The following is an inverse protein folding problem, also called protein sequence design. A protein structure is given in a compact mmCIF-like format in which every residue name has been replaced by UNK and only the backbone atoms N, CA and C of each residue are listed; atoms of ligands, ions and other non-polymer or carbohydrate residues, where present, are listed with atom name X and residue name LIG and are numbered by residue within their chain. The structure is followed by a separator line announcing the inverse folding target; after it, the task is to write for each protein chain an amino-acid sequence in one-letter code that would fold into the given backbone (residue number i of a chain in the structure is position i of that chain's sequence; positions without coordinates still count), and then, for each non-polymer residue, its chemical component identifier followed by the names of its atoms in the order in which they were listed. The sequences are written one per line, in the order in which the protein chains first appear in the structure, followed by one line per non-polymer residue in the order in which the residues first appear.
data_IF_219769604961
#
_entry.id   IF_219769604961
#
_cell.length_a   1.000
_cell.length_b   1.000
_cell.length_c   1.000
_cell.angle_alpha   90.00
_cell.angle_beta   90.00
_cell.angle_gamma   90.00
#
_symmetry.space_group_name_H-M   'P 1'
#
loop_
_entity.id
_entity.type
_entity.pdbx_description
1 polymer ?
#
# COMPACT_ATOMS: atom_id res chain seq x y z
N UNK A 1 7.36 -7.26 2.19
CA UNK A 1 6.35 -7.70 0.39
C UNK A 1 6.01 -6.47 0.33
N UNK A 2 5.84 -6.07 -1.01
CA UNK A 2 5.56 -4.83 -1.74
C UNK A 2 6.03 -4.40 -3.26
N UNK A 3 5.56 -3.68 -3.98
CA UNK A 3 5.20 -3.22 -5.34
C UNK A 3 5.24 -1.79 -5.85
N UNK A 4 5.99 -1.12 -6.58
CA UNK A 4 6.01 0.19 -6.85
C UNK A 4 6.38 1.46 -5.63
N UNK A 5 6.14 2.41 -6.56
CA UNK A 5 6.91 3.53 -5.27
C UNK A 5 6.54 3.65 -3.86
N UNK A 6 4.96 3.51 -4.01
CA UNK A 6 4.35 3.43 -2.22
C UNK A 6 4.96 2.50 -1.58
N UNK A 7 5.63 1.15 -1.77
CA UNK A 7 6.50 0.29 -1.36
C UNK A 7 7.97 1.36 -0.84
N UNK A 8 8.77 1.39 -2.00
CA UNK A 8 9.97 1.75 -1.59
C UNK A 8 10.15 2.64 -0.46
N UNK A 9 10.14 3.86 0.32
CA UNK A 9 9.93 4.39 1.53
C UNK A 9 10.11 3.26 2.71
N UNK A 10 9.14 2.26 2.41
CA UNK A 10 8.82 1.80 3.70
C UNK A 10 10.22 0.60 3.77
N UNK A 11 10.56 -0.11 2.60
CA UNK A 11 11.49 -0.86 2.53
C UNK A 11 12.76 -0.05 2.88
N UNK A 12 13.03 0.80 2.37
CA UNK A 12 14.49 1.84 2.59
C UNK A 12 14.67 2.03 4.06
N UNK A 13 13.41 2.74 4.81
CA UNK A 13 13.17 3.08 6.26
C UNK A 13 13.20 1.75 6.86
N UNK A 14 13.05 0.19 6.89
CA UNK A 14 13.45 -0.90 7.37
C UNK A 14 14.85 -1.41 7.22
N UNK A 15 15.04 -0.84 6.13
CA UNK A 15 16.68 -1.09 5.58
C UNK A 15 17.58 -0.67 6.22
N UNK A 16 17.57 0.16 6.84
CA UNK A 16 18.21 1.81 7.48
C UNK A 16 17.96 1.31 9.34
N UNK A 17 16.88 0.54 9.56
CA UNK A 17 16.77 0.07 10.80
C UNK A 17 17.24 -0.73 11.64
N UNK A 18 17.38 -1.26 13.16
CA UNK A 18 18.02 -2.02 13.71
C UNK A 18 17.43 -3.25 13.67
N UNK A 19 16.29 -3.69 12.64
CA UNK A 19 16.07 -4.89 12.64
C UNK A 19 16.11 -5.99 11.67
N UNK A 20 16.44 -7.30 11.05
CA UNK A 20 16.82 -7.13 10.09
C UNK A 20 16.08 -7.70 8.98
N UNK A 21 16.18 -7.41 7.65
CA UNK A 21 15.11 -7.35 6.65
C UNK A 21 15.51 -9.01 6.26
N UNK A 22 15.07 -10.09 6.39
CA UNK A 22 15.41 -11.41 5.80
C UNK A 22 15.32 -11.71 4.30
N UNK A 23 14.31 -11.02 3.87
CA UNK A 23 13.59 -10.77 1.92
C UNK A 23 13.06 -10.06 1.98
N UNK A 24 12.98 -9.73 0.56
CA UNK A 24 11.64 -9.07 -0.23
C UNK A 24 10.93 -9.75 -0.84
N UNK A 25 9.34 -9.90 -1.00
CA UNK A 25 8.72 -10.35 -1.94
C UNK A 25 8.23 -8.89 -2.76
N UNK A 26 8.17 -9.09 -4.03
CA UNK A 26 7.32 -8.07 -4.93
C UNK A 26 7.00 -8.74 -6.02
N UNK A 27 6.04 -8.16 -6.85
CA UNK A 27 5.55 -8.82 -7.90
C UNK A 27 6.67 -9.71 -9.24
N UNK A 28 6.25 -10.04 -9.52
CA UNK A 28 7.30 -10.81 -11.05
C UNK A 28 7.38 -9.53 -11.90
N UNK A 29 8.65 -9.53 -12.65
CA UNK A 29 8.39 -8.36 -13.60
C UNK A 29 7.82 -8.68 -15.04
N UNK A 30 7.11 -7.43 -15.34
CA UNK A 30 6.11 -7.83 -16.53
C UNK A 30 7.01 -8.23 -17.65
N UNK A 31 7.19 -9.45 -18.30
CA UNK A 31 7.84 -9.03 -19.57
C UNK A 31 6.80 -8.18 -20.58
N UNK A 32 8.16 -7.80 -21.35
CA UNK A 32 7.78 -6.98 -22.71
C UNK A 32 7.00 -5.79 -22.26
N UNK A 33 6.82 -5.17 -21.26
CA UNK A 33 6.68 -3.72 -20.89
C UNK A 33 7.61 -3.14 -20.85
N UNK A 34 7.87 -2.59 -21.96
CA UNK A 34 9.18 -1.19 -22.09
C UNK A 34 8.52 -0.04 -21.36
N UNK A 35 9.22 0.53 -21.00
CA UNK A 35 8.85 1.58 -20.08
C UNK A 35 8.26 2.87 -20.57
N UNK A 36 7.86 2.50 -22.05
CA UNK A 36 7.10 3.83 -23.15
C UNK A 36 5.41 4.20 -22.49
N UNK A 37 5.89 5.64 -21.48
CA UNK A 37 4.19 5.76 -22.07
C UNK A 37 3.97 5.90 -20.46
N UNK A 38 4.17 5.25 -19.05
CA UNK A 38 3.86 5.29 -17.97
C UNK A 38 4.15 6.75 -17.41
N UNK A 39 3.14 7.38 -17.15
CA UNK A 39 2.88 8.58 -16.25
C UNK A 39 3.07 8.52 -15.06
N UNK A 40 3.15 6.90 -14.29
CA UNK A 40 3.56 6.55 -13.14
C UNK A 40 5.40 7.02 -12.99
N UNK A 41 5.31 7.56 -11.41
CA UNK A 41 6.66 7.91 -11.23
C UNK A 41 7.37 7.02 -10.76
N UNK A 42 8.95 6.81 -11.84
CA UNK A 42 9.70 5.72 -11.87
C UNK A 42 10.23 5.95 -10.68
N UNK A 43 10.38 4.90 -10.15
CA UNK A 43 10.99 4.61 -8.52
C UNK A 43 12.18 4.01 -8.95
N UNK A 44 12.97 3.37 -7.81
CA UNK A 44 14.20 3.08 -7.72
C UNK A 44 14.31 1.42 -8.18
N UNK A 45 12.91 1.23 -7.59
CA UNK A 45 12.37 -0.06 -7.34
C UNK A 45 12.80 -1.50 -6.58
N UNK A 46 12.09 -2.41 -5.60
CA UNK A 46 11.88 -3.21 -4.86
C UNK A 46 13.04 -3.97 -4.54
N UNK A 47 13.54 -3.98 -5.66
CA UNK A 47 14.43 -5.34 -6.13
C UNK A 47 16.24 -4.86 -6.56
N UNK A 48 16.12 -3.21 -7.18
CA UNK A 48 17.35 -2.75 -6.83
C UNK A 48 17.60 -2.13 -5.26
N UNK A 49 16.57 -1.60 -4.43
CA UNK A 49 16.98 -1.07 -3.13
C UNK A 49 17.29 -2.42 -2.47
N UNK A 50 16.84 -3.83 -2.33
CA UNK A 50 17.32 -4.54 -1.77
C UNK A 50 18.24 -5.28 -2.57
N UNK A 51 18.78 -5.56 -3.15
CA UNK A 51 19.99 -5.50 -4.09
C UNK A 51 21.86 -5.11 -3.54
N UNK A 52 21.38 -3.59 -3.64
CA UNK A 52 21.99 -2.65 -2.17
C UNK A 52 22.75 -3.25 -1.15
N UNK A 53 21.56 -3.52 -0.93
CA UNK A 53 22.14 -4.05 0.94
C UNK A 53 21.77 -5.57 0.57
N UNK A 54 22.13 -6.06 -0.33
CA UNK A 54 22.37 -7.92 -0.16
C UNK A 54 21.42 -8.69 0.41
N UNK A 55 19.89 -7.74 0.24
CA UNK A 55 18.52 -9.03 1.01
C UNK A 55 17.94 -9.76 -0.42
N UNK A 56 17.79 -10.96 -0.30
CA UNK A 56 17.37 -11.51 -1.04
C UNK A 56 15.90 -11.17 -1.62
N UNK A 57 15.78 -11.32 -2.71
CA UNK A 57 14.81 -11.09 -3.47
C UNK A 57 13.53 -12.19 -4.13
N UNK A 58 12.30 -12.19 -3.91
CA UNK A 58 11.60 -13.19 -4.06
C UNK A 58 10.56 -12.65 -4.84
N UNK A 59 10.24 -13.75 -6.04
CA UNK A 59 9.01 -12.93 -7.14
C UNK A 59 8.29 -14.27 -7.45
N UNK A 60 7.83 -14.90 -6.27
CA UNK A 60 6.93 -16.05 -6.61
C UNK A 60 5.31 -15.32 -7.52
N UNK A 61 4.92 -15.76 -8.61
CA UNK A 61 3.89 -15.68 -9.22
C UNK A 61 2.56 -15.95 -8.70
N UNK A 62 2.86 -16.45 -7.19
CA UNK A 62 1.70 -16.85 -6.88
C UNK A 62 2.26 -16.66 -4.88
N UNK A 63 1.99 -15.95 -4.20
CA UNK A 63 2.69 -16.05 -2.40
C UNK A 63 1.77 -17.20 -1.87
N UNK A 64 0.75 -17.35 -2.45
CA UNK A 64 0.15 -18.35 -1.38
C UNK A 64 0.69 -19.93 -2.35
N UNK A 65 0.98 -19.83 -3.23
CA UNK A 65 1.04 -21.45 -4.18
C UNK A 65 2.36 -22.20 -3.24
N UNK A 66 2.13 -23.41 -3.14
CA UNK A 66 3.25 -23.57 -2.54
C UNK A 66 4.80 -23.49 -2.48
N UNK A 67 5.26 -23.37 -3.40
CA UNK A 67 6.42 -22.54 -3.49
C UNK A 67 6.71 -21.66 -3.02
N UNK A 68 5.55 -20.51 -3.21
CA UNK A 68 5.62 -18.85 -2.57
C UNK A 68 5.41 -19.31 -0.94
N UNK A 69 4.75 -20.36 -1.00
CA UNK A 69 4.86 -20.53 0.92
C UNK A 69 6.36 -20.86 1.49
N UNK A 70 6.97 -21.78 0.68
CA UNK A 70 8.02 -22.94 1.50
C UNK A 70 9.21 -21.70 0.74
N UNK A 71 9.17 -20.72 -0.12
CA UNK A 71 10.71 -19.61 -0.02
C UNK A 71 10.21 -18.83 1.10
N UNK A 72 8.53 -18.18 1.86
CA UNK A 72 8.24 -17.62 2.56
C UNK A 72 8.92 -18.36 4.40
N UNK A 73 8.88 -19.87 3.97
CA UNK A 73 9.33 -19.87 5.65
C UNK A 73 10.16 -20.47 5.71
N UNK A 74 11.17 -20.47 4.54
CA UNK A 74 12.72 -21.07 4.56
C UNK A 74 13.38 -19.68 4.92
N UNK A 75 12.83 -18.39 5.30
CA UNK A 75 13.30 -17.37 6.02
C UNK A 75 12.84 -17.02 7.30
N UNK A 76 12.07 -17.79 7.55
CA UNK A 76 11.57 -17.93 9.14
C UNK A 76 11.26 -16.48 9.45
N UNK A 77 10.39 -16.06 8.78
CA UNK A 77 10.35 -14.22 9.33
C UNK A 77 9.55 -13.98 10.70
N UNK A 78 9.75 -13.21 11.78
CA UNK A 78 9.36 -12.85 12.44
C UNK A 78 7.95 -11.65 12.41
N UNK A 79 8.19 -11.60 11.48
CA UNK A 79 7.05 -10.27 10.73
C UNK A 79 6.75 -10.31 9.82
N UNK A 80 5.66 -10.14 9.18
CA UNK A 80 5.14 -9.64 7.62
C UNK A 80 4.82 -8.18 7.61
N UNK A 81 5.71 -6.87 6.72
CA UNK A 81 5.42 -5.53 6.18
C UNK A 81 5.01 -5.71 5.21
N UNK A 82 3.69 -5.15 4.72
CA UNK A 82 3.68 -5.14 3.56
C UNK A 82 2.57 -3.71 3.14
N UNK A 83 2.78 -3.50 2.03
CA UNK A 83 2.40 -1.80 1.12
C UNK A 83 2.72 -2.07 -0.05
N UNK A 84 1.45 -1.80 -0.68
CA UNK A 84 1.23 -2.19 -2.21
C UNK A 84 1.86 -3.57 -2.50
N UNK A 85 1.60 -4.81 -2.21
CA UNK A 85 2.14 -5.79 -2.39
C UNK A 85 1.40 -6.25 -3.96
N UNK A 86 0.22 -5.73 -4.21
CA UNK A 86 -1.03 -6.38 -4.87
C UNK A 86 -1.13 -7.99 -5.42
N UNK A 87 -1.06 -8.80 -4.08
CA UNK A 87 -1.54 -9.90 -3.23
C UNK A 87 -2.45 -9.88 -2.55
N UNK A 88 -3.60 -10.99 -2.30
CA UNK A 88 -4.19 -11.42 -1.20
C UNK A 88 -3.61 -12.33 -0.52
N UNK A 89 -3.15 -12.00 1.02
CA UNK A 89 -2.41 -12.99 1.63
C UNK A 89 -3.30 -14.41 2.37
N UNK A 90 -2.99 -15.44 2.10
CA UNK A 90 -4.09 -16.59 2.43
C UNK A 90 -3.71 -16.40 4.31
N UNK A 91 -4.87 -17.02 4.73
CA UNK A 91 -4.32 -17.35 5.97
C UNK A 91 -3.48 -18.37 6.51
N UNK A 92 -3.04 -18.83 5.66
CA UNK A 92 -1.66 -19.81 5.31
C UNK A 92 -0.83 -18.84 5.96
N UNK A 93 -0.44 -18.24 4.83
CA UNK A 93 0.77 -16.96 4.50
C UNK A 93 0.64 -16.32 6.07
N UNK A 94 -0.45 -16.13 6.23
CA UNK A 94 -0.67 -14.68 7.35
C UNK A 94 -0.43 -15.71 8.95
N UNK A 95 0.06 -16.69 8.71
CA UNK A 95 0.21 -17.50 10.29
C UNK A 95 1.54 -18.27 9.93
N UNK A 96 2.59 -17.68 9.08
CA UNK A 96 3.76 -18.31 9.17
C UNK A 96 4.72 -17.47 9.86
N UNK A 97 4.43 -15.97 10.33
CA UNK A 97 5.40 -14.99 10.93
C UNK A 97 4.78 -15.03 12.18
N UNK A 98 5.67 -15.34 13.44
CA UNK A 98 5.63 -15.29 14.78
C UNK A 98 4.43 -14.14 15.36
N UNK A 99 4.65 -12.66 14.86
CA UNK A 99 3.67 -11.63 14.96
C UNK A 99 3.42 -11.34 13.64
N UNK A 100 2.45 -11.94 13.23
CA UNK A 100 1.47 -12.02 12.10
C UNK A 100 2.35 -10.71 11.28
N UNK A 101 1.41 -10.37 10.47
CA UNK A 101 1.48 -9.36 9.16
C UNK A 101 0.71 -7.91 9.65
N UNK A 102 1.66 -7.14 9.17
CA UNK A 102 1.14 -5.50 9.44
C UNK A 102 1.09 -4.62 8.01
N UNK A 103 0.05 -4.65 7.17
CA UNK A 103 0.02 -3.30 6.38
C UNK A 103 0.18 -1.88 6.18
N UNK A 104 0.99 -1.56 5.37
CA UNK A 104 0.85 0.40 5.40
C UNK A 104 -0.33 0.57 4.46
N UNK A 105 -1.75 1.16 4.83
CA UNK A 105 -2.66 1.29 3.80
C UNK A 105 -3.08 2.69 3.95
N UNK A 106 -2.75 3.65 2.54
CA UNK A 106 -2.93 4.50 1.73
C UNK A 106 -4.06 5.29 2.20
N UNK A 107 -4.89 5.17 3.39
CA UNK A 107 -5.66 6.14 4.04
C UNK A 107 -6.28 6.36 5.39
N UNK A 108 -7.21 6.79 5.82
CA UNK A 108 -7.56 6.97 7.10
C UNK A 108 -9.19 5.89 7.42
N UNK A 109 -8.22 4.78 7.72
CA UNK A 109 -9.37 3.75 7.82
C UNK A 109 -10.30 4.00 8.87
N UNK A 110 -11.73 3.27 9.22
CA UNK A 110 -12.29 2.40 7.90
C UNK A 110 -12.56 2.49 6.88
N UNK A 111 -12.26 4.41 5.98
CA UNK A 111 -12.94 4.43 5.13
C UNK A 111 -11.73 3.96 3.98
N UNK A 112 -11.78 3.75 3.00
CA UNK A 112 -11.21 3.12 1.44
C UNK A 112 -10.46 2.46 1.87
N UNK A 113 -11.17 0.99 2.31
CA UNK A 113 -10.60 -0.48 2.12
C UNK A 113 -10.61 -0.87 0.74
N UNK A 114 -9.42 -1.15 -0.11
CA UNK A 114 -9.40 -1.80 -1.11
C UNK A 114 -8.07 -1.22 -1.53
N UNK A 115 -8.06 -1.04 -3.64
CA UNK A 115 -6.84 -1.28 -4.25
C UNK A 115 -6.46 0.25 -4.58
N UNK A 116 -7.24 1.10 -4.47
CA UNK A 116 -6.94 2.63 -5.01
C UNK A 116 -7.28 3.85 -3.87
N UNK A 117 -6.59 3.42 -2.91
CA UNK A 117 -7.60 4.38 -1.44
C UNK A 117 -7.00 5.69 -1.67
N UNK A 118 -6.24 6.56 -2.23
CA UNK A 118 -5.49 7.39 -1.96
C UNK A 118 -6.52 8.48 -3.62
N UNK A 119 -6.49 7.74 -4.91
CA UNK A 119 -7.42 7.99 -6.19
C UNK A 119 -9.02 8.30 -5.22
N UNK A 120 -9.29 7.39 -4.36
CA UNK A 120 -11.17 7.60 -4.16
C UNK A 120 -11.05 8.85 -3.12
N UNK A 121 -9.95 8.83 -2.63
CA UNK A 121 -10.38 9.88 -1.47
C UNK A 121 -9.99 11.53 -2.13
N UNK A 122 -9.25 11.77 -3.37
CA UNK A 122 -9.34 12.66 -4.60
C UNK A 122 -10.80 12.58 -4.96
N UNK A 123 -11.75 11.29 -5.69
CA UNK A 123 -12.67 11.45 -6.62
C UNK A 123 -14.24 11.86 -5.49
N UNK A 124 -13.97 11.59 -4.35
CA UNK A 124 -14.60 12.42 -3.03
C UNK A 124 -14.44 13.64 -2.83
N UNK A 125 -13.56 14.17 -3.18
CA UNK A 125 -13.21 15.46 -2.78
C UNK A 125 -13.01 15.58 -1.53
N UNK A 126 -12.52 14.61 -0.52
CA UNK A 126 -11.96 14.67 0.76
C UNK A 126 -11.05 15.65 0.63
N UNK A 127 -10.71 16.55 2.19
CA UNK A 127 -10.03 17.61 2.73
C UNK A 127 -8.82 16.94 3.43
N UNK A 128 -8.99 15.99 3.12
CA UNK A 128 -7.76 15.07 4.76
C UNK A 128 -7.70 13.79 3.85
N UNK A 129 -6.70 13.04 3.94
CA UNK A 129 -6.48 11.77 3.69
C UNK A 129 -5.02 11.38 4.66
N UNK A 130 -4.69 9.92 4.51
CA UNK A 130 -3.19 9.60 5.52
C UNK A 130 -3.22 7.87 4.80
N UNK A 131 -2.42 7.51 6.46
CA UNK A 131 -1.91 6.36 6.25
C UNK A 131 -2.35 6.10 7.45
N UNK A 132 -2.67 4.44 7.14
CA UNK A 132 -3.24 3.74 8.49
C UNK A 132 -2.41 2.46 8.51
N UNK A 133 -1.41 2.27 9.92
CA UNK A 133 -1.14 1.01 9.77
C UNK A 133 -2.07 -0.49 10.10
N UNK A 134 -2.18 -1.27 9.91
CA UNK A 134 -3.33 -2.57 10.28
C UNK A 134 -2.60 -3.65 10.61
N UNK A 135 -3.13 -4.29 11.35
CA UNK A 135 -2.73 -5.89 11.73
C UNK A 135 -3.49 -6.80 10.66
N UNK A 136 -3.01 -7.63 9.97
CA UNK A 136 -3.49 -8.29 8.42
C UNK A 136 -4.48 -9.03 8.88
N UNK A 137 -5.58 -9.13 8.62
CA UNK A 137 -6.41 -10.49 8.49
C UNK A 137 -6.89 -11.01 7.20
N UNK A 138 -7.59 -12.18 7.57
CA UNK A 138 -8.15 -12.65 5.86
C UNK A 138 -9.09 -11.97 5.55
N UNK A 139 -9.86 -10.82 5.85
CA UNK A 139 -10.54 -9.65 5.44
C UNK A 139 -9.61 -8.40 5.02
N UNK A 140 -10.23 -8.24 3.49
CA UNK A 140 -9.38 -7.22 3.37
C UNK A 140 -9.59 -5.72 3.71
N UNK A 141 -8.52 -5.30 4.12
CA UNK A 141 -7.64 -4.04 5.09
C UNK A 141 -9.30 -4.01 6.27
N UNK A 142 -10.11 -5.26 6.77
CA UNK A 142 -10.43 -4.99 8.23
C UNK A 142 -9.79 -5.53 9.41
N UNK A 143 -8.86 -5.43 9.62
CA UNK A 143 -7.81 -5.59 10.69
C UNK A 143 -7.75 -4.80 11.39
N UNK A 144 -7.66 -5.01 12.70
CA UNK A 144 -7.05 -3.43 14.01
C UNK A 144 -6.63 -2.78 13.40
N UNK A 145 -6.78 -1.21 13.32
CA UNK A 145 -5.63 -0.32 13.31
C UNK A 145 -4.64 -0.02 14.41
N UNK A 146 -3.25 -0.22 14.18
CA UNK A 146 -2.32 0.02 14.97
C UNK A 146 -1.52 1.34 15.19
N UNK A 147 -2.55 2.13 14.00
CA UNK A 147 -1.42 3.45 13.89
C UNK A 147 -1.95 4.45 12.73
N UNK A 148 -2.34 5.70 12.91
CA UNK A 148 -2.99 6.57 12.30
C UNK A 148 -2.18 7.91 11.90
N UNK A 149 -1.75 8.34 10.64
CA UNK A 149 -1.15 9.73 10.75
C UNK A 149 -1.56 10.23 8.88
N UNK A 150 -2.26 11.74 9.12
CA UNK A 150 -2.61 12.19 8.27
C UNK A 150 -2.29 13.61 7.72
N UNK A 151 -2.21 13.84 6.07
CA UNK A 151 -1.87 14.89 5.96
C UNK A 151 -3.46 15.67 4.63
N UNK A 152 -3.44 17.00 4.81
CA UNK A 152 -4.33 17.80 3.87
C UNK A 152 -4.13 17.41 2.57
N UNK A 153 -5.49 17.17 1.63
CA UNK A 153 -5.35 17.20 0.57
C UNK A 153 -5.50 18.50 -0.04
N UNK A 154 -4.26 19.04 -1.05
CA UNK A 154 -4.37 19.82 -1.67
C UNK A 154 -4.72 19.98 -3.13
N UNK A 155 -4.12 20.43 -4.28
CA UNK A 155 -4.19 20.10 -6.04
C UNK A 155 -3.78 19.13 -6.32
N UNK A 156 -3.01 18.39 -5.53
CA UNK A 156 -1.92 17.20 -6.03
C UNK A 156 -2.90 15.97 -6.96
N UNK A 157 -2.19 15.60 -7.53
CA UNK A 157 -3.18 14.04 -8.32
C UNK A 157 -2.69 13.01 -7.12
N UNK A 158 -3.34 12.26 -7.65
CA UNK A 158 -2.98 10.70 -7.02
C UNK A 158 -1.49 10.18 -6.91
N UNK A 159 -1.33 10.49 -7.99
CA UNK A 159 0.76 9.55 -8.10
C UNK A 159 1.34 10.79 -6.81
N UNK A 160 1.38 12.05 -6.95
CA UNK A 160 1.87 13.07 -5.87
C UNK A 160 1.49 13.02 -4.47
N UNK A 161 0.05 12.78 -4.07
CA UNK A 161 -0.61 12.64 -3.21
C UNK A 161 0.24 11.02 -2.78
N UNK A 162 0.39 9.78 -2.94
CA UNK A 162 1.34 8.81 -2.87
C UNK A 162 2.95 9.03 -3.00
N UNK A 163 2.92 9.65 -3.60
CA UNK A 163 4.30 10.45 -3.27
C UNK A 163 4.90 11.13 -1.44
N UNK A 164 3.55 11.73 -1.27
CA UNK A 164 3.96 12.78 -0.13
C UNK A 164 3.22 11.44 1.51
N UNK A 165 2.28 10.54 0.70
CA UNK A 165 1.84 9.35 2.07
C UNK A 165 2.99 8.02 1.97
N UNK A 166 3.79 8.13 0.84
CA UNK A 166 4.77 6.97 1.61
C UNK A 166 5.71 7.37 2.19
N UNK A 167 6.40 8.35 2.14
CA UNK A 167 7.62 8.42 3.48
C UNK A 167 6.87 8.47 5.02
N UNK A 168 5.65 9.23 4.94
CA UNK A 168 4.23 9.35 6.01
C UNK A 168 4.72 7.78 6.90
N UNK A 169 4.19 6.93 5.63
CA UNK A 169 3.51 5.50 6.11
C UNK A 169 5.20 4.61 6.27
N UNK A 170 6.06 5.02 5.59
CA UNK A 170 7.52 4.13 5.91
C UNK A 170 7.61 4.93 7.42
N UNK A 171 7.78 6.14 7.77
CA UNK A 171 7.83 6.16 9.70
C UNK A 171 7.16 5.55 10.14
N UNK A 172 5.72 5.52 10.23
CA UNK A 172 4.51 5.45 11.24
C UNK A 172 4.67 3.85 11.17
N UNK A 173 5.14 3.15 10.27
CA UNK A 173 5.24 1.19 10.08
C UNK A 173 6.50 1.13 10.97
N UNK A 174 7.52 1.86 11.03
CA UNK A 174 9.33 1.79 11.68
C UNK A 174 8.10 2.20 13.31
N UNK A 175 7.83 2.71 13.59
CA UNK A 175 7.28 3.55 15.20
C UNK A 175 6.46 2.15 15.51
N UNK A 176 5.53 2.14 14.73
CA UNK A 176 4.78 0.71 14.96
C UNK A 176 5.72 -0.58 15.40
N UNK A 177 6.41 -0.83 14.74
CA UNK A 177 6.90 -2.23 14.68
C UNK A 177 7.72 -2.06 16.66
N UNK A 178 8.24 -0.77 16.04
CA UNK A 178 9.11 -0.50 17.60
C UNK A 178 8.59 -1.07 19.07
N UNK A 179 6.66 -0.08 18.65
CA UNK A 179 5.99 -0.15 20.02
C UNK A 179 4.91 -1.71 19.96
N UNK A 180 5.33 -2.39 18.52
CA UNK A 180 4.61 -4.06 18.72
C UNK A 180 5.82 -5.01 19.69
N UNK A 181 7.25 -4.85 19.20
CA UNK A 181 8.41 -5.30 20.26
C UNK A 181 8.38 -5.10 21.71
N UNK A 182 7.60 -3.73 22.08
CA UNK A 182 7.75 -3.22 23.55
C UNK A 182 6.73 -3.78 23.86
N UNK A 183 5.80 -4.29 23.36
CA UNK A 183 4.47 -4.82 23.89
C UNK A 183 3.34 -3.88 24.28
N UNK A 184 3.66 -2.79 23.23
CA UNK A 184 3.03 -1.29 23.98
C UNK A 184 1.74 -1.06 23.16
N UNK A 185 0.86 -1.85 22.41
CA UNK A 185 0.53 -1.58 21.10
C UNK A 185 -0.82 -2.86 20.71
N UNK A 186 -2.18 -2.14 21.47
CA UNK A 186 -3.43 -2.11 21.46
C UNK A 186 -3.75 -2.08 19.88
N UNK A 187 -4.21 -2.79 19.14
CA UNK A 187 -5.37 -2.35 18.04
C UNK A 187 -6.40 -1.51 18.28
N UNK A 188 -7.19 -1.02 17.55
CA UNK A 188 -8.45 -0.53 17.47
C UNK A 188 -8.86 -0.72 16.33
N UNK A 189 -10.57 -1.78 16.76
CA UNK A 189 -11.16 -2.04 16.04
C UNK A 189 -11.81 -1.33 15.01
N UNK A 190 -12.05 -1.67 13.62
CA UNK A 190 -12.56 -0.91 12.81
C UNK A 190 -14.23 -0.40 13.31
N UNK A 191 -14.92 0.89 12.97
CA UNK A 191 -16.10 0.75 12.89
C UNK A 191 -16.80 0.10 11.77
N UNK A 192 -17.39 -1.09 11.58
CA UNK A 192 -18.24 -1.25 10.46
C UNK A 192 -19.06 -0.05 9.74
N UNK A 193 -19.36 0.29 10.09
CA UNK A 193 -20.64 1.44 9.69
C UNK A 193 -19.81 2.53 9.50
N UNK A 194 -18.52 3.17 9.79
CA UNK A 194 -17.59 4.07 8.59
C UNK A 194 -17.22 3.52 7.25
N UNK A 195 -17.24 2.29 7.45
CA UNK A 195 -16.50 1.36 6.09
C UNK A 195 -16.87 1.79 4.77
N UNK A 196 -16.37 2.31 4.21
CA UNK A 196 -16.00 2.57 2.93
C UNK A 196 -15.01 2.06 1.77
N UNK A 197 -15.59 1.20 0.51
CA UNK A 197 -14.65 0.50 -0.30
C UNK A 197 -13.70 1.64 -1.21
N UNK A 198 -12.48 1.00 -1.61
CA UNK A 198 -11.50 1.62 -2.98
C UNK A 198 -11.24 0.91 -4.25
N UNK A 199 -12.23 0.05 -4.78
CA UNK A 199 -11.77 -0.74 -5.81
C UNK A 199 -10.91 -0.17 -6.94
N UNK A 200 -10.27 -0.90 -7.58
CA UNK A 200 -9.55 -1.09 -8.62
C UNK A 200 -9.97 0.40 -9.36
N UNK A 201 -9.14 1.64 -9.63
CA UNK A 201 -10.00 2.36 -10.86
C UNK A 201 -9.99 1.59 -12.16
N UNK A 202 -10.83 1.95 -13.32
CA UNK A 202 -10.58 1.66 -14.58
C UNK A 202 -10.61 3.01 -15.59
N UNK A 203 -10.37 2.41 -17.05
CA UNK A 203 -10.05 3.02 -17.47
C UNK A 203 -10.94 4.03 -18.12
N UNK A 204 -12.73 3.37 -17.75
CA UNK A 204 -13.95 4.24 -18.68
C UNK A 204 -14.17 5.16 -17.51
N UNK A 205 -14.15 5.16 -15.70
CA UNK A 205 -13.79 6.18 -14.91
C UNK A 205 -13.40 7.70 -15.48
N UNK A 206 -12.23 7.59 -16.08
CA UNK A 206 -12.05 8.64 -16.64
C UNK A 206 -12.36 8.99 -18.23
N UNK A 207 -13.38 8.42 -18.46
CA UNK A 207 -13.94 8.87 -19.72
C UNK A 207 -15.22 10.91 -19.08
N UNK A 208 -15.39 11.20 -20.07
CA UNK A 208 -15.57 12.91 -19.40
C UNK A 208 -16.97 12.52 -20.42
N UNK A 209 -18.04 12.93 -19.65
CA UNK A 209 -19.12 13.01 -20.20
C UNK A 209 -19.90 14.62 -20.91
N UNK A 210 -19.46 15.30 -22.06
CA UNK A 210 -19.64 16.52 -22.41
C UNK A 210 -20.75 16.84 -22.81
N UNK A 211 -21.96 15.75 -22.50
CA UNK A 211 -23.52 16.38 -22.75
C UNK A 211 -24.06 16.86 -21.31
N UNK A 212 -23.44 16.48 -19.89
CA UNK A 212 -23.47 17.08 -18.87
C UNK A 212 -23.25 18.63 -18.52
N UNK A 213 -24.32 19.50 -17.38
CA UNK A 213 -23.85 20.59 -17.10
C UNK A 213 -22.58 20.67 -16.73
N UNK A 214 -21.78 22.05 -17.56
CA UNK A 214 -20.84 22.87 -17.08
C UNK A 214 -20.71 22.83 -16.27
N UNK A 215 -21.77 23.13 -14.90
CA UNK A 215 -20.77 23.47 -13.70
C UNK A 215 -20.62 22.18 -12.93
N UNK A 216 -21.22 20.92 -13.37
CA UNK A 216 -20.82 19.58 -12.96
C UNK A 216 -19.61 18.52 -13.80
N UNK A 217 -18.96 19.52 -14.40
CA UNK A 217 -17.90 19.12 -15.69
C UNK A 217 -16.25 19.34 -15.09
N UNK A 218 -16.56 20.92 -14.89
CA UNK A 218 -15.52 21.34 -13.88
C UNK A 218 -14.82 20.57 -12.47
N UNK A 219 -16.24 20.27 -11.78
CA UNK A 219 -15.71 19.76 -10.10
C UNK A 219 -15.42 17.97 -11.26
N UNK A 220 -15.92 17.17 -11.59
CA UNK A 220 -15.74 15.54 -11.74
C UNK A 220 -14.98 15.44 -12.62
N UNK A 221 -14.67 15.79 -13.73
CA UNK A 221 -13.77 16.20 -14.67
C UNK A 221 -12.28 16.14 -13.86
N UNK A 222 -11.95 17.27 -13.42
CA UNK A 222 -10.69 17.95 -12.31
C UNK A 222 -9.84 16.39 -11.71
N UNK A 223 -11.56 16.36 -10.87
CA UNK A 223 -10.69 15.13 -9.57
C UNK A 223 -10.82 14.06 -10.47
N UNK A 224 -11.77 13.48 -11.46
CA UNK A 224 -11.10 11.92 -12.17
C UNK A 224 -9.86 12.08 -12.96
N UNK A 225 -9.23 13.02 -13.61
CA UNK A 225 -8.08 13.58 -14.02
C UNK A 225 -7.04 13.29 -13.18
N UNK A 226 -7.58 13.71 -12.08
CA UNK A 226 -6.18 14.16 -10.85
C UNK A 226 -6.51 12.90 -10.11
N UNK A 227 -7.24 11.80 -9.93
CA UNK A 227 -7.27 10.46 -9.30
C UNK A 227 -6.61 9.70 -10.42
N UNK A 228 -6.74 9.54 -11.76
CA UNK A 228 -5.92 9.00 -12.56
C UNK A 228 -5.05 8.72 -13.15
N UNK A 229 -4.02 10.28 -12.53
CA UNK A 229 -3.06 10.70 -13.00
C UNK A 229 -1.58 9.94 -12.40
N UNK A 230 -1.69 8.82 -12.11
CA UNK A 230 -0.82 7.66 -11.33
C UNK A 230 -0.12 6.93 -12.17
#
# INVERSE_FOLDING_TARGET
MGTGTFAEPTLEALLAGPDPVVGVFTQPDREGVQKRGSTRQVGRGMKEIAAEKGVPVFQPASVNAADGIAMLRSLNPDLLVVAAYGQILSKEVLSIPTHGAINVHGSLLPKYRGAAPVAWAILNGETETGVTIIRMTAGLDAGDMLAKASIPIGDETAGELEAKLAPLGARLAVETIQRLKAGRMTGEKQDPSQVTKAPKLTKEMGLIDWQGPAAGHHKSSGKSLRALAS
#
